data_IF_465674544641
#
_entry.id   IF_465674544641
#
_cell.length_a   1.000
_cell.length_b   1.000
_cell.length_c   1.000
_cell.angle_alpha   90.00
_cell.angle_beta   90.00
_cell.angle_gamma   90.00
#
_symmetry.space_group_name_H-M   'P 1'
#
loop_
_entity.id
_entity.type
_entity.pdbx_description
1 polymer ?
#
# COMPACT_ATOMS: atom_id res chain seq x y z
N UNK A 1 11.96 9.61 11.90
CA UNK A 1 11.55 8.69 11.51
C UNK A 1 12.76 7.89 10.48
N UNK A 2 13.39 6.73 10.76
CA UNK A 2 14.93 6.25 10.35
C UNK A 2 14.39 6.43 8.78
N UNK A 3 15.18 6.16 7.95
CA UNK A 3 15.60 6.32 6.38
C UNK A 3 14.81 4.60 6.28
N UNK A 4 15.40 3.88 6.79
CA UNK A 4 14.54 2.37 6.60
C UNK A 4 13.33 2.11 6.92
N UNK A 5 12.53 2.76 7.79
CA UNK A 5 11.51 2.95 7.62
C UNK A 5 10.82 3.34 6.61
N UNK A 6 11.53 4.65 5.92
CA UNK A 6 10.63 5.41 5.17
C UNK A 6 10.69 4.43 3.70
N UNK A 7 11.91 3.55 3.78
CA UNK A 7 12.34 2.71 2.66
C UNK A 7 11.67 1.12 2.94
N UNK A 8 11.01 1.07 3.67
CA UNK A 8 10.27 -0.14 3.97
C UNK A 8 8.83 0.44 3.47
N UNK A 9 8.67 1.28 3.89
CA UNK A 9 6.89 1.28 3.51
C UNK A 9 6.90 1.47 1.91
N UNK A 10 8.09 2.26 1.30
CA UNK A 10 7.81 2.70 -0.19
C UNK A 10 7.66 0.75 -1.00
N UNK A 11 8.73 -0.06 -0.54
CA UNK A 11 8.86 -1.81 -0.95
C UNK A 11 7.73 -2.41 -0.79
N UNK A 12 7.01 -2.05 0.49
CA UNK A 12 5.49 -2.29 0.72
C UNK A 12 4.08 -1.71 -0.54
N UNK A 13 4.26 -0.36 -0.68
CA UNK A 13 3.53 0.18 -1.63
C UNK A 13 3.70 -0.30 -3.29
N UNK A 14 4.85 -0.01 -3.23
CA UNK A 14 5.42 -0.70 -5.02
C UNK A 14 4.55 -2.42 -4.90
N UNK A 15 4.77 -2.91 -4.08
CA UNK A 15 4.59 -4.63 -3.63
C UNK A 15 2.75 -4.62 -3.83
N UNK A 16 1.64 -4.07 -3.03
CA UNK A 16 0.59 -3.93 -2.60
C UNK A 16 -0.03 -3.10 -3.70
N UNK A 17 0.62 -2.25 -4.73
CA UNK A 17 0.10 -1.82 -5.83
C UNK A 17 0.22 -2.41 -6.89
N UNK A 18 1.45 -3.08 -6.36
CA UNK A 18 1.60 -4.44 -7.66
C UNK A 18 0.58 -5.61 -7.66
N UNK A 19 0.56 -6.07 -6.56
CA UNK A 19 -0.38 -6.95 -6.35
C UNK A 19 -1.86 -6.50 -6.63
N UNK A 20 -2.30 -5.29 -6.33
CA UNK A 20 -3.81 -4.90 -7.25
C UNK A 20 -3.81 -5.37 -8.67
N UNK A 21 -2.69 -4.94 -9.10
CA UNK A 21 -2.88 -5.15 -10.59
C UNK A 21 -2.69 -6.56 -11.34
N UNK A 22 -2.50 -7.21 -10.26
CA UNK A 22 -2.53 -8.83 -10.44
C UNK A 22 -3.90 -9.31 -10.29
N UNK A 23 -4.68 -8.39 -9.28
CA UNK A 23 -6.02 -9.08 -8.99
C UNK A 23 -6.44 -8.17 -9.88
N UNK A 24 -6.64 -7.19 -10.63
CA UNK A 24 -7.17 -6.55 -11.73
C UNK A 24 -7.49 -7.40 -12.85
N UNK A 25 -6.21 -8.16 -12.78
CA UNK A 25 -5.94 -8.99 -14.59
C UNK A 25 -6.65 -10.30 -14.07
N UNK A 26 -6.85 -11.12 -12.63
CA UNK A 26 -7.83 -12.36 -12.63
C UNK A 26 -9.16 -11.73 -12.86
N UNK A 27 -9.78 -11.17 -13.13
CA UNK A 27 -10.80 -10.31 -12.61
C UNK A 27 -11.40 -10.38 -11.50
N UNK A 28 -10.71 -10.32 -10.67
CA UNK A 28 -11.20 -9.91 -9.32
C UNK A 28 -11.14 -8.47 -8.74
N UNK A 29 -12.01 -7.66 -9.49
CA UNK A 29 -11.87 -6.28 -9.25
C UNK A 29 -12.59 -5.69 -8.16
N UNK A 30 -13.32 -6.49 -7.11
CA UNK A 30 -13.70 -6.50 -6.27
C UNK A 30 -12.55 -6.22 -4.94
N UNK A 31 -11.75 -7.33 -5.33
CA UNK A 31 -10.30 -7.60 -4.27
C UNK A 31 -9.03 -6.80 -4.66
N UNK A 32 -9.19 -6.16 -5.99
CA UNK A 32 -7.97 -5.47 -6.30
C UNK A 32 -8.56 -3.90 -5.75
N UNK A 33 -9.64 -4.13 -6.33
CA UNK A 33 -10.25 -2.06 -5.23
C UNK A 33 -10.00 -1.92 -3.92
N UNK A 34 -10.49 -3.28 -3.12
CA UNK A 34 -10.08 -3.40 -1.56
C UNK A 34 -8.91 -3.27 -1.70
N UNK A 35 -7.61 -3.81 -1.76
CA UNK A 35 -6.25 -3.88 -2.05
C UNK A 35 -5.73 -2.44 -2.37
N UNK A 36 -6.39 -1.52 -3.29
CA UNK A 36 -5.85 -0.72 -3.96
C UNK A 36 -6.10 0.28 -2.67
N UNK A 37 -7.18 0.71 -1.61
CA UNK A 37 -7.32 1.05 -0.96
C UNK A 37 -6.48 0.69 0.10
N UNK A 38 -6.24 -0.31 0.52
CA UNK A 38 -5.07 -0.56 1.44
C UNK A 38 -4.27 -0.39 1.63
N UNK A 39 -3.75 -0.55 0.41
CA UNK A 39 -2.39 -0.01 0.33
C UNK A 39 -2.29 1.93 0.11
N UNK A 40 -3.44 2.72 0.17
CA UNK A 40 -2.98 4.25 0.28
C UNK A 40 -3.49 4.21 1.90
N UNK A 41 -3.96 3.54 2.56
CA UNK A 41 -4.14 3.60 4.27
C UNK A 41 -2.72 3.11 4.92
N UNK A 42 -1.81 2.21 4.30
CA UNK A 42 -0.61 1.33 4.43
C UNK A 42 0.56 2.80 4.79
N UNK A 43 0.11 3.40 3.48
CA UNK A 43 0.95 4.43 3.44
C UNK A 43 0.97 5.80 3.99
N UNK A 44 -0.79 6.08 4.50
CA UNK A 44 -0.85 7.60 5.16
C UNK A 44 -0.78 7.03 6.84
N UNK A 45 -1.12 5.92 7.36
CA UNK A 45 -0.48 5.50 8.72
C UNK A 45 0.54 5.93 9.19
N UNK A 46 1.54 5.64 8.94
CA UNK A 46 3.31 6.28 9.23
C UNK A 46 3.04 7.91 9.63
N UNK A 47 1.67 8.75 8.60
CA UNK A 47 2.05 10.08 8.82
C UNK A 47 1.34 10.24 9.73
N UNK A 48 0.08 10.14 10.09
CA UNK A 48 -0.47 10.28 10.94
C UNK A 48 0.24 10.02 12.47
N UNK A 49 1.14 9.03 12.65
CA UNK A 49 1.52 8.85 13.58
C UNK A 49 2.71 9.21 13.84
N UNK A 50 3.18 10.29 13.24
CA UNK A 50 4.11 11.06 12.82
C UNK A 50 3.51 12.75 13.51
N UNK A 51 2.38 13.00 13.26
CA UNK A 51 1.31 13.93 13.35
C UNK A 51 1.12 14.04 15.01
N UNK A 52 0.74 12.88 15.88
CA UNK A 52 0.55 13.28 17.11
C UNK A 52 1.38 12.61 18.24
#
# INVERSE_FOLDING_TARGET
>A
MNILFGFIFLCVFLYTVGFSWTLWKEKNKLGAFAVFVLSAVIVTLPFITIFE
#
